data_IF_456277305621
#
_entry.id   IF_456277305621
#
_cell.length_a   1.000
_cell.length_b   1.000
_cell.length_c   1.000
_cell.angle_alpha   90.00
_cell.angle_beta   90.00
_cell.angle_gamma   90.00
#
_symmetry.space_group_name_H-M   'P 1'
#
loop_
_entity.id
_entity.type
_entity.pdbx_description
1 polymer ?
#
# COMPACT_ATOMS: atom_id res chain seq x y z
N UNK A 1 27.91 -11.28 32.28
CA UNK A 1 26.82 -12.17 31.37
C UNK A 1 25.66 -11.75 31.93
N UNK A 2 24.87 -10.73 31.27
CA UNK A 2 23.75 -9.91 31.63
C UNK A 2 22.63 -10.31 30.12
N UNK A 3 22.26 -11.41 29.85
CA UNK A 3 20.94 -11.53 29.42
C UNK A 3 20.17 -10.08 28.82
N UNK A 4 20.44 -9.50 28.37
CA UNK A 4 19.26 -8.42 27.61
C UNK A 4 17.99 -9.53 27.45
N UNK A 5 16.83 -9.12 27.92
CA UNK A 5 15.65 -10.39 26.91
C UNK A 5 15.37 -9.43 26.15
N UNK A 6 15.71 -10.14 24.74
CA UNK A 6 15.79 -10.05 23.38
C UNK A 6 13.90 -9.34 23.41
N UNK A 7 13.47 -8.04 22.54
CA UNK A 7 12.48 -7.77 22.84
C UNK A 7 11.81 -8.52 20.93
N UNK A 8 11.04 -9.58 21.71
CA UNK A 8 10.47 -10.31 20.95
C UNK A 8 9.48 -9.26 19.79
N UNK A 9 9.80 -8.09 19.65
CA UNK A 9 8.64 -7.52 18.85
C UNK A 9 8.72 -7.61 17.55
N UNK A 10 8.02 -7.52 16.52
CA UNK A 10 7.89 -7.61 15.03
C UNK A 10 9.36 -6.79 14.56
N UNK A 11 9.90 -7.27 14.38
CA UNK A 11 11.59 -6.42 13.58
C UNK A 11 10.86 -5.78 12.35
N UNK A 12 9.47 -6.14 11.67
CA UNK A 12 9.11 -5.04 10.51
C UNK A 12 9.17 -3.79 10.70
N UNK A 13 8.70 -3.31 11.89
CA UNK A 13 8.95 -2.13 12.22
C UNK A 13 10.20 -0.78 12.20
N UNK A 14 11.11 -1.59 12.96
CA UNK A 14 12.70 -1.43 12.68
C UNK A 14 12.75 -1.29 11.13
N UNK A 15 12.60 -2.68 10.42
CA UNK A 15 12.99 -2.72 8.96
C UNK A 15 12.16 -1.38 8.31
N UNK A 16 11.30 -1.19 8.36
CA UNK A 16 10.36 0.08 7.96
C UNK A 16 11.76 1.79 8.31
N UNK A 17 11.94 1.65 9.75
CA UNK A 17 12.74 2.57 10.26
C UNK A 17 14.04 2.81 9.42
N UNK A 18 14.64 1.76 9.29
CA UNK A 18 15.38 1.89 9.02
C UNK A 18 16.02 2.09 7.04
N UNK A 19 14.62 1.51 6.69
CA UNK A 19 14.61 1.78 5.03
C UNK A 19 14.50 3.55 5.03
N UNK A 20 14.29 4.35 5.94
CA UNK A 20 14.33 5.64 5.55
C UNK A 20 15.82 6.31 5.54
N UNK A 21 16.45 5.50 6.17
CA UNK A 21 18.08 6.16 6.51
C UNK A 21 18.78 5.52 5.77
N UNK A 22 18.68 5.08 4.36
CA UNK A 22 19.58 4.02 3.11
C UNK A 22 18.71 5.23 1.92
N UNK A 23 20.04 6.36 1.66
CA UNK A 23 19.41 7.43 0.58
C UNK A 23 19.29 6.40 -0.92
N UNK A 24 18.36 6.97 -2.06
CA UNK A 24 18.56 6.88 -3.00
C UNK A 24 19.79 6.02 -3.78
N UNK A 25 19.93 4.77 -4.18
CA UNK A 25 21.13 4.75 -4.47
C UNK A 25 21.47 4.71 -5.41
N UNK A 26 22.79 6.04 -5.64
CA UNK A 26 23.40 6.21 -6.89
C UNK A 26 22.85 5.68 -8.14
N UNK A 27 22.73 6.63 -8.81
CA UNK A 27 22.74 5.85 -10.77
C UNK A 27 24.00 4.83 -11.40
N UNK A 28 24.62 4.34 -10.42
CA UNK A 28 25.14 3.27 -10.94
C UNK A 28 24.48 1.99 -11.37
N UNK A 29 24.25 1.34 -12.37
CA UNK A 29 24.04 0.19 -13.25
C UNK A 29 23.46 -1.16 -12.58
N UNK A 30 22.93 -1.46 -11.23
CA UNK A 30 22.52 -2.33 -10.62
C UNK A 30 21.42 -2.79 -11.05
N UNK A 31 21.45 -4.03 -11.01
CA UNK A 31 19.94 -4.76 -11.47
C UNK A 31 18.95 -4.11 -10.65
N UNK A 32 17.62 -3.62 -11.25
CA UNK A 32 16.57 -2.85 -11.09
C UNK A 32 16.02 -4.54 -9.73
N UNK A 33 16.24 -5.66 -10.07
CA UNK A 33 15.26 -6.56 -9.37
C UNK A 33 16.09 -7.86 -9.17
N UNK A 34 15.94 -8.78 -7.84
CA UNK A 34 17.14 -9.26 -7.70
C UNK A 34 15.80 -10.96 -7.12
N UNK A 35 15.77 -11.60 -8.08
CA UNK A 35 15.25 -12.83 -8.28
C UNK A 35 15.50 -13.51 -6.75
N UNK A 36 14.77 -14.45 -6.03
CA UNK A 36 15.29 -15.30 -4.80
C UNK A 36 15.45 -16.63 -5.54
N UNK A 37 16.24 -17.08 -5.24
CA UNK A 37 16.82 -18.72 -4.91
C UNK A 37 16.88 -19.41 -3.64
N UNK A 38 16.57 -20.53 -3.93
CA UNK A 38 16.79 -21.31 -2.56
C UNK A 38 17.66 -21.14 -2.21
N UNK A 39 17.40 -21.11 -0.66
CA UNK A 39 18.26 -20.53 0.90
C UNK A 39 18.90 -19.32 0.42
N UNK A 40 18.11 -18.16 -0.17
CA UNK A 40 19.11 -17.21 -0.60
C UNK A 40 19.02 -16.17 1.11
N UNK A 41 20.41 -16.25 1.53
CA UNK A 41 20.85 -14.82 2.25
C UNK A 41 20.31 -13.68 1.59
N UNK A 42 19.76 -12.56 1.72
CA UNK A 42 19.53 -11.46 1.45
C UNK A 42 20.69 -9.90 2.06
N UNK A 43 21.45 -9.63 1.54
CA UNK A 43 21.84 -8.92 2.26
C UNK A 43 21.20 -7.51 1.85
N UNK A 44 20.99 -6.72 3.66
CA UNK A 44 20.13 -5.48 3.80
C UNK A 44 20.19 -4.34 2.76
N UNK A 45 21.38 -4.48 2.24
CA UNK A 45 21.45 -3.11 1.52
C UNK A 45 20.60 -3.42 -0.05
N UNK A 46 20.61 -4.41 -0.48
CA UNK A 46 19.83 -5.35 -1.52
C UNK A 46 18.24 -5.01 -1.52
N UNK A 47 18.22 -5.43 -0.18
CA UNK A 47 16.18 -5.05 0.16
C UNK A 47 15.99 -3.72 0.22
N UNK A 48 16.59 -2.88 0.59
CA UNK A 48 15.91 -1.56 0.34
C UNK A 48 16.12 -0.35 -1.16
N UNK A 49 16.81 -1.37 -1.98
CA UNK A 49 17.42 -0.80 -2.97
C UNK A 49 16.44 -1.01 -4.42
N UNK A 50 16.30 -2.58 -4.08
CA UNK A 50 15.92 -3.28 -4.96
C UNK A 50 14.36 -4.24 -4.96
N UNK A 51 13.76 -4.13 -6.16
CA UNK A 51 12.21 -5.00 -6.39
C UNK A 51 13.18 -6.44 -5.87
N UNK A 52 12.46 -7.36 -4.98
CA UNK A 52 12.94 -8.56 -4.66
C UNK A 52 11.59 -9.13 -5.38
N UNK A 53 12.03 -10.00 -6.17
CA UNK A 53 10.75 -11.15 -6.42
C UNK A 53 10.89 -12.71 -6.63
N UNK A 54 9.82 -12.93 -6.34
CA UNK A 54 9.84 -14.87 -6.29
C UNK A 54 8.79 -15.24 -7.31
N UNK A 55 10.04 -15.78 -8.24
CA UNK A 55 9.17 -15.76 -10.10
C UNK A 55 8.95 -17.65 -9.56
N UNK A 56 9.19 -17.68 -8.24
CA UNK A 56 8.99 -19.47 -8.33
C UNK A 56 7.18 -19.83 -8.19
N UNK A 57 6.58 -21.48 -8.61
CA UNK A 57 5.49 -21.69 -7.83
C UNK A 57 5.22 -21.87 -6.78
N UNK A 58 6.45 -21.80 -5.94
CA UNK A 58 6.67 -22.22 -4.68
C UNK A 58 6.91 -21.09 -3.41
N UNK A 59 6.40 -21.39 -2.30
CA UNK A 59 6.92 -20.00 -1.26
C UNK A 59 8.04 -20.03 -0.88
N UNK A 60 8.75 -18.82 -0.75
CA UNK A 60 10.16 -19.02 -0.08
C UNK A 60 10.36 -18.28 0.99
N UNK A 61 11.21 -18.76 1.81
CA UNK A 61 11.51 -18.39 3.49
C UNK A 61 12.79 -17.36 2.64
N UNK A 62 12.63 -16.28 3.26
CA UNK A 62 13.84 -15.18 3.68
C UNK A 62 14.15 -15.11 4.84
N UNK A 63 15.75 -14.51 4.89
CA UNK A 63 15.94 -14.30 6.19
C UNK A 63 16.22 -12.41 6.44
N UNK A 64 15.35 -11.95 7.14
CA UNK A 64 15.91 -10.37 7.36
C UNK A 64 16.00 -9.89 8.67
N UNK A 65 16.68 -8.77 8.72
CA UNK A 65 17.23 -8.78 10.40
C UNK A 65 17.27 -9.98 11.14
N UNK A 66 17.97 -11.41 10.78
CA UNK A 66 17.77 -12.45 11.60
C UNK A 66 16.11 -12.77 11.95
N UNK A 67 15.33 -12.70 11.40
CA UNK A 67 14.24 -13.36 11.70
C UNK A 67 13.64 -14.13 10.34
N UNK A 68 12.81 -14.69 9.91
CA UNK A 68 12.33 -15.44 8.98
C UNK A 68 11.28 -15.06 8.88
N UNK A 69 10.76 -14.68 7.08
CA UNK A 69 9.96 -14.34 6.69
C UNK A 69 9.52 -14.94 5.49
N UNK A 70 8.24 -15.22 5.19
CA UNK A 70 7.71 -16.15 4.34
C UNK A 70 7.01 -15.01 2.70
N UNK A 71 7.82 -14.94 1.87
CA UNK A 71 7.79 -14.18 0.29
C UNK A 71 6.64 -15.33 -0.21
N UNK A 72 5.34 -15.07 -0.52
CA UNK A 72 4.43 -16.12 -1.37
C UNK A 72 4.93 -16.29 -2.58
N UNK A 73 4.50 -17.57 -3.61
CA UNK A 73 4.72 -17.55 -4.87
C UNK A 73 4.36 -16.49 -6.02
N UNK A 74 5.16 -16.11 -7.14
CA UNK A 74 4.49 -15.26 -7.94
C UNK A 74 4.75 -13.68 -7.29
N UNK A 75 5.53 -13.58 -6.63
CA UNK A 75 5.39 -12.42 -5.62
C UNK A 75 6.65 -11.27 -6.04
N UNK A 76 6.43 -9.88 -5.69
CA UNK A 76 7.37 -9.33 -5.65
C UNK A 76 7.22 -8.05 -4.32
N UNK A 77 8.33 -7.88 -4.02
CA UNK A 77 7.97 -6.47 -2.81
C UNK A 77 9.18 -5.68 -3.12
N UNK A 78 8.86 -4.43 -2.64
CA UNK A 78 10.15 -3.62 -2.74
C UNK A 78 9.97 -2.84 -0.73
N UNK A 79 10.97 -2.96 -0.23
CA UNK A 79 10.46 -2.74 0.92
C UNK A 79 11.78 -1.06 1.28
N UNK A 80 11.22 0.26 0.83
CA UNK A 80 11.41 1.46 0.93
C UNK A 80 10.52 2.21 1.11
N UNK A 81 11.63 3.72 1.41
CA UNK A 81 10.17 4.54 1.99
C UNK A 81 10.13 5.03 0.49
N UNK A 82 8.82 6.10 0.42
CA UNK A 82 7.93 6.16 -0.90
C UNK A 82 8.39 7.47 -1.39
N UNK A 83 9.23 8.11 -1.15
CA UNK A 83 9.88 9.02 -1.68
C UNK A 83 10.84 8.32 -2.67
N UNK A 84 11.10 7.06 -2.22
CA UNK A 84 12.11 6.25 -3.17
C UNK A 84 11.55 5.06 -4.02
N UNK A 85 10.88 5.67 -4.93
CA UNK A 85 10.28 4.63 -5.81
C UNK A 85 10.48 4.13 -7.05
N UNK A 86 11.69 4.90 -7.60
CA UNK A 86 12.37 4.68 -8.33
C UNK A 86 12.96 3.11 -9.04
N UNK A 87 12.97 2.24 -8.13
CA UNK A 87 13.07 0.75 -8.37
C UNK A 87 12.12 0.25 -8.87
N UNK A 88 10.78 1.07 -8.22
CA UNK A 88 9.40 0.10 -8.72
C UNK A 88 9.20 0.12 -10.42
N UNK A 89 9.65 2.08 -10.83
CA UNK A 89 9.44 2.26 -12.23
C UNK A 89 10.77 1.70 -12.97
N UNK A 90 11.81 1.46 -12.80
CA UNK A 90 13.06 0.28 -13.33
C UNK A 90 12.57 -0.81 -13.46
N UNK A 91 12.07 -1.43 -12.68
CA UNK A 91 10.90 -3.04 -13.08
C UNK A 91 10.50 -2.92 -13.58
N UNK A 92 9.49 -1.73 -14.55
CA UNK A 92 9.09 -2.02 -15.66
C UNK A 92 7.70 -2.75 -15.61
N UNK A 93 6.99 -2.57 -14.54
CA UNK A 93 6.13 -3.87 -14.74
C UNK A 93 5.09 -2.73 -14.80
N UNK A 94 3.44 -3.28 -15.36
CA UNK A 94 2.40 -2.46 -15.02
C UNK A 94 1.47 -3.12 -14.44
N UNK A 95 0.28 -2.53 -13.85
CA UNK A 95 -0.51 -2.75 -12.70
C UNK A 95 -1.78 -2.72 -12.87
N UNK A 96 -3.10 -3.57 -13.43
CA UNK A 96 -4.42 -3.62 -13.86
C UNK A 96 -5.13 -3.22 -12.51
N UNK A 97 -4.52 -2.97 -11.51
CA UNK A 97 -5.18 -2.94 -9.81
C UNK A 97 -3.72 -2.11 -9.22
N UNK A 98 -3.78 -1.30 -8.49
CA UNK A 98 -2.99 -0.50 -7.56
C UNK A 98 -3.91 -0.16 -6.36
N UNK A 99 -3.85 -0.59 -5.12
CA UNK A 99 -4.67 -0.27 -3.80
C UNK A 99 -3.73 0.57 -3.27
N UNK A 100 -4.13 1.41 -2.70
CA UNK A 100 -3.25 2.24 -1.38
C UNK A 100 -3.60 2.67 -0.14
N UNK A 101 -2.77 2.46 1.00
CA UNK A 101 -3.72 2.72 2.23
C UNK A 101 -2.54 3.46 2.63
N UNK A 102 -2.54 5.21 2.45
CA UNK A 102 -1.90 5.98 3.32
C UNK A 102 -2.22 6.03 4.56
N UNK A 103 -0.48 6.52 5.48
CA UNK A 103 -0.86 6.52 6.62
C UNK A 103 -1.31 8.01 6.83
N UNK A 104 -2.86 8.12 6.67
CA UNK A 104 -3.36 9.86 6.81
C UNK A 104 -3.19 9.95 8.31
N UNK A 105 -2.94 11.74 7.95
CA UNK A 105 -2.99 12.44 9.66
C UNK A 105 -3.92 11.90 9.98
N UNK A 106 -3.07 11.77 11.45
CA UNK A 106 -4.50 11.36 12.34
C UNK A 106 -3.60 12.16 13.75
N UNK A 107 -4.81 12.07 14.46
CA UNK A 107 -4.34 13.21 16.02
C UNK A 107 -4.02 11.95 17.11
N UNK A 108 -4.69 10.58 16.98
CA UNK A 108 -4.20 9.45 17.50
C UNK A 108 -2.56 9.22 17.04
N UNK A 109 -2.12 9.21 15.78
CA UNK A 109 -0.91 8.31 15.31
C UNK A 109 0.19 9.74 16.00
N UNK A 110 0.07 10.97 15.73
CA UNK A 110 0.48 11.61 16.00
C UNK A 110 1.20 11.87 17.62
N UNK A 111 0.30 11.04 18.46
CA UNK A 111 0.56 11.06 20.03
C UNK A 111 1.69 9.60 20.05
N UNK A 112 1.40 8.65 19.32
CA UNK A 112 2.09 7.05 19.66
C UNK A 112 3.26 7.60 18.79
N UNK A 113 3.89 8.42 18.42
CA UNK A 113 4.69 8.12 17.41
C UNK A 113 5.38 6.97 16.71
N UNK A 114 4.48 6.22 16.27
CA UNK A 114 5.09 4.43 15.85
C UNK A 114 5.28 4.65 14.56
N UNK A 115 4.82 5.59 13.24
CA UNK A 115 4.81 6.48 12.01
C UNK A 115 4.94 7.86 11.73
N UNK A 116 5.25 8.14 10.73
CA UNK A 116 4.71 8.88 9.90
C UNK A 116 3.78 9.47 9.45
N UNK A 117 2.86 10.62 9.44
CA UNK A 117 1.87 10.39 8.77
C UNK A 117 2.45 10.99 6.83
N UNK A 118 1.68 10.78 5.76
CA UNK A 118 2.24 11.48 4.55
C UNK A 118 1.61 12.78 4.17
N UNK A 119 2.18 13.62 4.11
CA UNK A 119 1.25 15.03 3.19
C UNK A 119 0.42 14.64 2.09
N UNK A 120 -0.15 15.58 2.18
CA UNK A 120 -1.05 15.58 0.93
C UNK A 120 0.22 15.87 -0.67
N UNK A 121 1.07 16.56 0.00
CA UNK A 121 2.23 16.88 -1.29
C UNK A 121 2.94 15.32 -1.54
N UNK A 122 3.22 14.90 -0.53
CA UNK A 122 3.74 13.45 -1.09
C UNK A 122 2.87 12.38 -0.98
N UNK A 123 1.53 12.68 -1.13
CA UNK A 123 1.02 11.56 -1.77
C UNK A 123 0.96 11.81 -3.18
N UNK A 124 1.30 13.29 -3.60
CA UNK A 124 0.91 13.29 -5.11
C UNK A 124 2.18 13.05 -5.83
N UNK A 125 3.30 12.56 -5.08
CA UNK A 125 4.67 12.27 -5.82
C UNK A 125 4.45 10.63 -5.99
N UNK A 126 3.88 9.85 -5.63
CA UNK A 126 3.82 8.45 -5.81
C UNK A 126 3.10 8.09 -7.28
N UNK A 127 4.04 7.57 -7.78
CA UNK A 127 4.42 7.57 -9.60
C UNK A 127 3.05 6.61 -10.55
N UNK A 128 2.14 6.69 -9.38
CA UNK A 128 0.47 6.10 -10.17
C UNK A 128 0.48 5.70 -11.38
N UNK A 129 0.79 7.07 -12.20
CA UNK A 129 0.26 7.36 -13.72
C UNK A 129 1.40 6.44 -14.83
N UNK A 130 2.39 6.21 -13.94
CA UNK A 130 3.73 5.63 -14.05
C UNK A 130 3.81 4.50 -13.80
N UNK A 131 3.14 3.59 -13.23
CA UNK A 131 2.74 2.52 -12.71
C UNK A 131 1.67 1.69 -13.46
N UNK A 132 0.68 2.76 -13.73
CA UNK A 132 -0.39 1.37 -14.33
C UNK A 132 -0.45 1.38 -15.64
N UNK A 133 -1.40 0.19 -15.68
CA UNK A 133 -1.67 -0.37 -17.01
C UNK A 133 -2.79 0.41 -17.55
N UNK A 134 -3.19 0.11 -19.16
CA UNK A 134 -4.28 1.16 -19.42
C UNK A 134 -5.40 0.33 -18.74
N UNK A 135 -6.52 1.40 -18.73
CA UNK A 135 -7.96 1.00 -17.65
C UNK A 135 -7.46 0.71 -16.17
N UNK A 136 -5.98 0.91 -15.73
CA UNK A 136 -6.13 0.37 -14.14
C UNK A 136 -7.20 0.68 -13.40
N UNK A 137 -7.24 -0.03 -12.48
CA UNK A 137 -8.22 0.26 -10.78
C UNK A 137 -7.32 0.93 -9.71
N UNK A 138 -7.35 1.98 -9.59
CA UNK A 138 -7.05 2.71 -8.20
C UNK A 138 -7.67 3.02 -7.09
N UNK A 139 -7.57 2.11 -6.06
CA UNK A 139 -8.63 2.12 -5.25
C UNK A 139 -7.55 2.48 -3.86
N UNK A 140 -8.46 3.61 -2.81
CA UNK A 140 -7.53 4.16 -2.13
C UNK A 140 -8.67 4.23 -0.89
N UNK A 141 -7.46 3.60 0.64
CA UNK A 141 -8.56 3.31 1.79
C UNK A 141 -8.09 4.24 2.27
N UNK A 142 -9.24 5.41 3.07
CA UNK A 142 -9.39 6.25 3.06
C UNK A 142 -10.07 6.37 4.52
N UNK A 143 -9.97 6.88 5.49
CA UNK A 143 -10.30 7.00 7.00
C UNK A 143 -11.68 7.87 6.93
N UNK A 144 -12.25 7.65 8.01
CA UNK A 144 -14.05 8.67 7.86
C UNK A 144 -14.02 9.94 7.85
N UNK A 145 -12.38 10.85 7.90
CA UNK A 145 -12.40 12.29 7.99
C UNK A 145 -12.64 12.59 6.22
N UNK A 146 -13.70 13.43 6.04
CA UNK A 146 -14.21 14.21 5.18
C UNK A 146 -13.24 15.00 4.19
N UNK A 147 -12.45 15.56 5.51
CA UNK A 147 -10.85 16.10 4.89
C UNK A 147 -10.30 15.29 3.60
N UNK A 148 -9.81 14.05 4.14
CA UNK A 148 -8.82 13.17 3.64
C UNK A 148 -10.27 12.46 1.70
N UNK A 149 -11.05 12.44 2.09
CA UNK A 149 -12.15 11.92 0.89
C UNK A 149 -12.28 12.96 0.15
N UNK A 150 -12.42 14.24 0.52
CA UNK A 150 -12.30 15.32 -0.71
C UNK A 150 -11.01 15.37 -1.42
N UNK A 151 -9.78 15.10 -0.32
CA UNK A 151 -8.60 15.54 -0.92
C UNK A 151 -8.13 14.28 -2.30
N UNK A 152 -9.03 13.36 -2.28
CA UNK A 152 -8.80 12.07 -2.62
C UNK A 152 -9.38 12.27 -3.83
N UNK A 153 -10.74 12.27 -4.04
CA UNK A 153 -11.87 12.76 -5.18
C UNK A 153 -11.31 13.33 -5.98
N UNK A 154 -10.95 15.13 -5.31
CA UNK A 154 -11.04 16.47 -5.93
C UNK A 154 -9.71 17.32 -6.29
N UNK A 155 -8.53 16.21 -5.25
CA UNK A 155 -7.18 16.64 -6.00
C UNK A 155 -6.24 15.55 -6.31
N UNK A 156 -6.26 14.47 -5.74
CA UNK A 156 -5.32 13.52 -5.99
C UNK A 156 -5.76 12.39 -7.20
N UNK A 157 -6.83 12.24 -7.12
CA UNK A 157 -7.27 11.78 -8.48
C UNK A 157 -7.28 12.32 -9.92
N UNK A 158 -7.68 13.51 -9.94
CA UNK A 158 -7.39 14.42 -10.94
C UNK A 158 -5.71 14.49 -11.14
N UNK A 159 -5.14 14.77 -10.03
CA UNK A 159 -3.42 15.30 -10.66
C UNK A 159 -3.11 13.77 -10.97
N UNK A 160 -3.25 12.52 -10.62
CA UNK A 160 -3.06 11.05 -11.64
C UNK A 160 -4.03 10.95 -12.49
N UNK A 161 -4.45 11.87 -13.05
CA UNK A 161 -5.44 11.39 -14.50
C UNK A 161 -6.78 10.55 -14.29
N UNK A 162 -6.85 10.04 -12.59
CA UNK A 162 -8.00 8.88 -12.43
C UNK A 162 -9.55 9.52 -12.22
N UNK A 163 -10.39 8.92 -13.05
CA UNK A 163 -11.61 9.22 -13.01
C UNK A 163 -12.26 8.47 -11.35
N UNK A 164 -12.95 9.09 -10.71
CA UNK A 164 -13.35 8.66 -9.62
C UNK A 164 -15.07 7.87 -10.22
N UNK A 165 -15.15 6.71 -9.94
CA UNK A 165 -15.87 5.75 -10.01
C UNK A 165 -17.39 5.51 -9.04
N UNK A 166 -16.80 5.04 -7.79
CA UNK A 166 -17.58 4.46 -6.97
C UNK A 166 -16.83 4.53 -5.47
N UNK A 167 -17.60 4.84 -4.49
CA UNK A 167 -17.19 4.60 -3.10
C UNK A 167 -17.79 3.01 -2.37
N UNK A 168 -16.76 2.81 -1.61
CA UNK A 168 -17.06 1.45 -0.90
C UNK A 168 -17.06 1.65 0.36
N UNK A 169 -17.93 0.59 1.41
CA UNK A 169 -17.31 0.62 2.73
C UNK A 169 -16.97 -0.48 3.08
N UNK A 170 -15.71 -0.39 4.02
CA UNK A 170 -15.30 -1.62 4.77
C UNK A 170 -16.18 -1.51 6.30
N UNK A 171 -17.06 -2.28 6.64
CA UNK A 171 -17.89 -2.64 7.66
C UNK A 171 -17.44 -3.57 8.65
N UNK A 172 -17.04 -3.05 10.04
CA UNK A 172 -16.63 -3.71 11.36
C UNK A 172 -17.51 -4.18 12.21
N UNK A 173 -17.79 -4.96 12.02
CA UNK A 173 -18.65 -6.55 13.02
C UNK A 173 -18.12 -7.07 13.97
N UNK A 174 -19.02 -7.41 15.03
CA UNK A 174 -18.56 -8.50 16.34
C UNK A 174 -18.94 -9.67 15.53
N UNK A 175 -18.88 -10.76 16.43
CA UNK A 175 -18.94 -11.98 16.00
C UNK A 175 -20.56 -12.44 16.01
N UNK A 176 -21.13 -11.82 16.57
CA UNK A 176 -22.78 -11.63 16.62
C UNK A 176 -23.59 -11.18 15.32
N UNK A 177 -23.08 -10.29 14.33
CA UNK A 177 -23.32 -8.98 13.28
C UNK A 177 -23.49 -7.58 13.82
N UNK A 178 -23.13 -7.41 14.98
CA UNK A 178 -23.53 -6.01 15.31
C UNK A 178 -22.35 -5.18 14.97
N UNK A 179 -22.44 -3.89 14.67
CA UNK A 179 -21.51 -3.09 14.76
C UNK A 179 -20.54 -3.46 15.73
N UNK A 180 -19.22 -3.21 15.28
CA UNK A 180 -18.19 -2.45 16.73
C UNK A 180 -17.95 -1.38 17.56
N UNK A 181 -19.08 -0.02 16.61
CA UNK A 181 -19.41 0.73 17.14
C UNK A 181 -20.95 1.06 16.60
N UNK A 182 -21.61 2.11 17.44
CA UNK A 182 -22.93 2.53 16.62
C UNK A 182 -22.41 3.73 15.36
N UNK A 183 -23.30 3.00 14.76
CA UNK A 183 -23.32 4.01 13.40
C UNK A 183 -23.11 5.60 13.86
N UNK A 184 -23.79 6.15 14.40
CA UNK A 184 -23.84 7.72 15.00
C UNK A 184 -23.37 8.11 15.73
N UNK A 185 -21.86 7.30 16.07
CA UNK A 185 -20.57 7.38 17.26
C UNK A 185 -20.08 8.66 16.65
N UNK A 186 -20.01 9.86 17.14
CA UNK A 186 -19.24 10.90 16.99
C UNK A 186 -17.76 11.13 16.17
N UNK A 187 -17.21 10.05 17.18
CA UNK A 187 -15.96 10.13 16.85
C UNK A 187 -15.07 8.82 16.53
N UNK A 188 -15.84 7.71 16.78
CA UNK A 188 -16.06 6.44 15.99
C UNK A 188 -16.86 5.66 15.05
N UNK A 189 -16.51 5.30 13.58
CA UNK A 189 -17.18 4.91 12.76
C UNK A 189 -17.28 3.68 12.73
N UNK A 190 -17.99 2.44 12.92
CA UNK A 190 -17.85 0.99 12.74
C UNK A 190 -17.45 0.81 10.81
N UNK A 191 -17.04 1.92 10.66
CA UNK A 191 -16.39 1.26 8.79
C UNK A 191 -15.62 2.38 8.33
N UNK A 192 -14.58 1.40 7.32
CA UNK A 192 -13.49 2.78 6.31
C UNK A 192 -14.10 2.68 4.71
N UNK A 193 -14.19 3.88 4.26
CA UNK A 193 -14.18 4.26 3.27
C UNK A 193 -13.16 3.76 1.93
N UNK A 194 -13.34 3.34 1.23
CA UNK A 194 -12.43 2.62 0.17
C UNK A 194 -13.28 3.51 -1.20
N UNK A 195 -12.30 4.80 -1.81
CA UNK A 195 -12.44 5.35 -2.99
C UNK A 195 -12.28 4.31 -4.70
N UNK A 196 -12.68 4.37 -5.38
CA UNK A 196 -12.54 3.44 -6.54
C UNK A 196 -12.29 4.52 -7.82
N UNK A 197 -11.63 4.34 -8.53
CA UNK A 197 -11.34 5.00 -9.83
C UNK A 197 -10.35 4.34 -10.84
N UNK A 198 -10.51 5.11 -12.11
CA UNK A 198 -9.58 4.30 -13.01
C UNK A 198 -8.73 5.54 -13.82
N UNK A 199 -7.38 5.02 -14.05
CA UNK A 199 -6.59 6.41 -14.67
C UNK A 199 -7.42 5.89 -16.38
N UNK A 200 -7.36 7.76 -16.72
CA UNK A 200 -7.75 7.80 -17.97
C UNK A 200 -6.48 8.08 -18.96
N UNK A 201 -6.67 7.02 -19.90
CA UNK A 201 -5.75 7.97 -21.12
C UNK A 201 -6.47 9.64 -21.59
N UNK A 202 -4.97 9.95 -22.14
CA UNK A 202 -5.36 11.29 -22.78
C UNK A 202 -6.50 10.81 -24.08
N UNK A 203 -6.99 11.58 -24.55
CA UNK A 203 -8.45 11.70 -25.74
C UNK A 203 -8.21 11.26 -26.60
N UNK A 204 -6.68 11.00 -27.19
CA UNK A 204 -6.98 10.78 -28.69
C UNK A 204 -6.58 9.18 -28.75
N UNK A 205 -6.41 8.48 -27.52
CA UNK A 205 -6.64 6.86 -27.58
C UNK A 205 -7.64 6.07 -26.91
N UNK A 206 -8.46 7.25 -26.54
CA UNK A 206 -9.72 6.30 -25.38
C UNK A 206 -11.11 6.55 -26.68
N UNK A 207 -10.54 6.51 -28.13
CA UNK A 207 -11.61 6.60 -29.01
C UNK A 207 -11.30 5.12 -29.78
N UNK A 208 -10.22 4.67 -28.94
CA UNK A 208 -10.02 3.27 -30.40
C UNK A 208 -10.48 2.16 -29.66
N UNK A 209 -10.64 2.12 -27.92
CA UNK A 209 -11.25 0.66 -27.47
C UNK A 209 -12.37 1.26 -26.08
N UNK A 210 -13.40 1.35 -26.79
CA UNK A 210 -14.61 1.38 -25.37
C UNK A 210 -14.56 -0.31 -25.22
N UNK A 211 -13.82 -1.02 -25.07
CA UNK A 211 -14.08 -2.18 -24.08
C UNK A 211 -14.86 -2.12 -22.96
N UNK A 212 -15.79 -2.70 -23.22
CA UNK A 212 -16.96 -3.47 -22.14
C UNK A 212 -16.92 -3.40 -20.61
N UNK A 213 -16.17 -2.31 -20.15
CA UNK A 213 -15.87 -1.97 -18.97
C UNK A 213 -17.04 -2.11 -18.11
N UNK A 214 -16.79 -3.24 -17.30
CA UNK A 214 -18.55 -3.52 -16.53
C UNK A 214 -18.46 -1.90 -15.29
N UNK A 215 -19.33 -1.47 -15.54
CA UNK A 215 -19.92 -0.42 -14.24
C UNK A 215 -19.64 -1.17 -12.38
N UNK A 216 -18.44 -0.14 -12.73
CA UNK A 216 -18.40 -0.51 -10.56
C UNK A 216 -19.38 0.01 -9.77
N UNK A 217 -20.49 -1.19 -9.03
CA UNK A 217 -21.96 -0.65 -8.06
C UNK A 217 -20.97 0.06 -7.45
N UNK A 218 -22.19 1.29 -6.66
CA UNK A 218 -21.85 2.55 -5.98
C UNK A 218 -22.17 2.08 -4.16
N UNK A 219 -21.48 2.21 -3.22
CA UNK A 219 -22.14 2.02 -2.00
C UNK A 219 -21.71 0.20 -1.66
N UNK A 220 -21.01 -0.26 -2.11
CA UNK A 220 -20.89 -1.62 -2.25
C UNK A 220 -20.27 -2.41 -0.65
N UNK A 221 -20.36 -3.03 0.01
CA UNK A 221 -20.27 -3.35 1.67
C UNK A 221 -19.17 -4.59 1.91
N UNK A 222 -18.19 -4.29 2.32
CA UNK A 222 -17.20 -5.22 3.08
C UNK A 222 -17.36 -5.44 4.41
N UNK A 223 -17.67 -6.78 4.65
CA UNK A 223 -18.85 -6.83 6.34
C UNK A 223 -16.86 -7.69 6.43
N UNK A 224 -16.26 -7.97 7.90
CA UNK A 224 -15.42 -8.18 8.42
C UNK A 224 -15.60 -8.11 9.88
N UNK A 225 -15.54 -9.38 10.82
CA UNK A 225 -15.01 -9.33 12.43
C UNK A 225 -13.61 -8.68 12.38
N UNK A 226 -13.01 -7.87 13.12
CA UNK A 226 -11.46 -7.37 13.67
C UNK A 226 -10.81 -8.63 13.90
N UNK A 227 -9.81 -8.55 14.36
CA UNK A 227 -9.04 -10.21 14.62
C UNK A 227 -8.29 -8.72 15.89
N UNK A 228 -7.95 -9.48 16.91
CA UNK A 228 -7.87 -8.91 18.54
C UNK A 228 -6.65 -9.03 18.05
N UNK A 229 -5.24 -9.33 17.21
CA UNK A 229 -4.13 -9.36 17.31
C UNK A 229 -3.70 -8.34 16.76
N UNK A 230 -4.38 -7.53 15.88
CA UNK A 230 -3.76 -6.37 15.27
C UNK A 230 -4.91 -5.15 15.70
N UNK A 231 -6.04 -5.41 16.16
CA UNK A 231 -6.88 -4.34 16.39
C UNK A 231 -6.84 -3.99 17.92
N UNK A 232 -5.20 -3.07 18.19
CA UNK A 232 -5.42 -2.37 19.44
C UNK A 232 -5.78 -0.94 19.79
#
# INVERSE_FOLDING_TARGET
KNVVPGHLGCGLAELCEMSKQFPAVNEGSQQAVRVLHENTSILEQDLLSRVIENSSSCAKMVMLMGQKYLVPPKSSFLLSDVSCLQPLLDYKKKYDVIVIDPPWENKSVKRSNRYSYLSSWQLKQIPVPALAAPNCLVVTWVTNRQKHLRFVKDELYPHWSVKTLAEWHWVKITRTGEFVFPLDSLHKKPYEVLVLGRVQRGEKEALRKCEDVLPIPEHKLIVSIPCSLHSH
#
